data_IF_337742088387
#
_entry.id   IF_337742088387
#
_cell.length_a   1.000
_cell.length_b   1.000
_cell.length_c   1.000
_cell.angle_alpha   90.00
_cell.angle_beta   90.00
_cell.angle_gamma   90.00
#
_symmetry.space_group_name_H-M   'P 1'
#
loop_
_entity.id
_entity.type
_entity.pdbx_description
1 polymer ?
#
# COMPACT_ATOMS: atom_id res chain seq x y z
N UNK A 1 -13.12 8.46 -25.74
CA UNK A 1 -12.38 7.95 -25.04
C UNK A 1 -12.33 5.78 -25.32
N UNK A 2 -11.76 5.44 -26.32
CA UNK A 2 -11.67 4.16 -26.59
C UNK A 2 -10.88 2.95 -25.40
N UNK A 3 -11.25 2.46 -24.79
CA UNK A 3 -10.26 1.31 -23.74
C UNK A 3 -10.17 0.04 -24.57
N UNK A 4 -8.94 -0.68 -24.50
CA UNK A 4 -8.66 -1.45 -25.05
C UNK A 4 -8.09 -2.56 -23.46
N UNK A 5 -9.02 -3.26 -23.43
CA UNK A 5 -9.12 -3.85 -22.18
C UNK A 5 -8.61 -5.42 -22.48
N UNK A 6 -8.13 -6.31 -21.52
CA UNK A 6 -7.47 -7.62 -22.07
C UNK A 6 -8.75 -8.32 -22.19
N UNK A 7 -10.27 -8.35 -22.79
CA UNK A 7 -10.91 -9.74 -23.25
C UNK A 7 -11.50 -9.01 -24.20
N UNK A 8 -11.28 -9.13 -25.93
CA UNK A 8 -11.57 -8.77 -27.15
C UNK A 8 -11.65 -10.17 -27.69
N UNK A 9 -12.35 -11.04 -28.37
CA UNK A 9 -12.26 -12.20 -29.20
C UNK A 9 -11.18 -12.00 -30.25
N UNK A 10 -10.12 -13.08 -30.74
CA UNK A 10 -9.10 -12.96 -31.28
C UNK A 10 -10.01 -12.67 -33.04
N UNK A 11 -10.85 -12.15 -33.63
CA UNK A 11 -11.79 -12.07 -34.16
C UNK A 11 -11.76 -10.72 -34.55
N UNK A 12 -12.36 -9.90 -33.78
CA UNK A 12 -12.88 -8.46 -34.08
C UNK A 12 -11.62 -7.18 -33.88
N UNK A 13 -10.40 -7.92 -34.20
CA UNK A 13 -8.99 -6.58 -34.30
C UNK A 13 -9.33 -6.23 -35.76
N UNK A 14 -9.05 -4.76 -35.79
CA UNK A 14 -8.58 -3.84 -36.43
C UNK A 14 -8.40 -2.51 -36.92
N UNK A 15 -9.73 -2.44 -37.10
CA UNK A 15 -9.98 -1.12 -37.47
C UNK A 15 -10.62 0.19 -36.86
N UNK A 16 -10.91 -0.48 -35.57
CA UNK A 16 -11.68 0.21 -35.26
C UNK A 16 -11.35 0.84 -33.33
N UNK A 17 -10.00 -0.03 -33.32
CA UNK A 17 -9.04 -0.05 -31.84
C UNK A 17 -7.85 0.93 -32.35
N UNK A 18 -7.08 1.04 -33.31
CA UNK A 18 -6.48 2.16 -34.24
C UNK A 18 -6.23 3.27 -33.47
N UNK A 19 -5.20 3.83 -32.13
CA UNK A 19 -5.28 5.42 -31.80
C UNK A 19 -5.27 5.91 -33.33
N UNK A 20 -6.13 7.53 -33.11
CA UNK A 20 -6.49 8.66 -33.86
C UNK A 20 -5.76 9.36 -32.71
N UNK A 21 -5.60 10.78 -33.72
CA UNK A 21 -5.18 12.03 -32.65
C UNK A 21 -6.22 12.88 -32.36
N UNK A 22 -5.67 12.61 -31.07
CA UNK A 22 -6.89 13.36 -30.05
C UNK A 22 -7.64 11.85 -29.20
N UNK A 23 -7.15 11.15 -29.60
CA UNK A 23 -7.73 9.67 -28.43
C UNK A 23 -6.63 9.38 -27.95
N UNK A 24 -6.82 8.92 -26.07
CA UNK A 24 -5.90 8.13 -25.29
C UNK A 24 -6.10 6.72 -25.19
N UNK A 25 -4.76 5.42 -26.43
CA UNK A 25 -4.61 4.40 -26.32
C UNK A 25 -3.70 4.40 -24.76
N UNK A 26 -4.02 2.84 -24.65
CA UNK A 26 -3.60 2.26 -23.02
C UNK A 26 -2.87 0.85 -23.37
N UNK A 27 -1.60 0.71 -23.18
CA UNK A 27 -1.56 -0.69 -23.46
C UNK A 27 -0.91 -1.51 -22.13
N UNK A 28 -0.78 -2.70 -21.97
CA UNK A 28 -1.17 -3.23 -20.37
C UNK A 28 -0.22 -4.20 -20.76
N UNK A 29 0.47 -4.82 -19.37
CA UNK A 29 1.12 -5.54 -19.02
C UNK A 29 0.29 -6.87 -19.19
N UNK A 30 0.91 -8.52 -19.12
CA UNK A 30 0.10 -9.93 -18.79
C UNK A 30 -0.63 -9.97 -17.59
N UNK A 31 0.32 -9.16 -16.25
CA UNK A 31 -0.32 -9.31 -15.00
C UNK A 31 -1.44 -7.92 -14.77
N UNK A 32 -1.56 -7.05 -15.40
CA UNK A 32 -2.83 -6.11 -15.65
C UNK A 32 -2.15 -4.82 -15.38
N UNK A 33 -0.93 -4.50 -15.10
CA UNK A 33 -0.33 -3.35 -14.96
C UNK A 33 -0.46 -2.88 -16.35
N UNK A 34 -0.38 -1.39 -16.08
CA UNK A 34 0.22 -0.22 -17.12
C UNK A 34 0.90 0.31 -18.06
N UNK A 35 0.82 -0.63 -19.03
CA UNK A 35 2.40 -0.64 -19.99
C UNK A 35 2.72 1.04 -20.45
N UNK A 36 1.96 1.71 -21.46
CA UNK A 36 2.08 2.72 -21.63
C UNK A 36 0.59 3.32 -22.19
N UNK A 37 0.43 4.75 -22.20
CA UNK A 37 -0.13 5.56 -22.62
C UNK A 37 0.51 6.14 -23.66
N UNK A 38 -0.66 6.05 -25.20
CA UNK A 38 -0.24 7.37 -26.00
C UNK A 38 -1.73 8.24 -25.84
N UNK A 39 -1.17 9.46 -25.37
CA UNK A 39 -2.02 11.10 -25.72
C UNK A 39 -2.15 10.90 -26.66
N UNK A 40 -3.03 11.97 -26.96
CA UNK A 40 -3.74 12.78 -27.93
C UNK A 40 -2.81 13.28 -29.05
N UNK A 41 -2.09 13.88 -28.44
CA UNK A 41 -0.54 14.17 -29.33
C UNK A 41 0.44 13.36 -30.21
N UNK A 42 -0.28 11.63 -29.55
CA UNK A 42 0.74 10.96 -30.31
C UNK A 42 2.04 10.63 -29.43
N UNK A 43 2.57 11.33 -28.56
CA UNK A 43 3.48 11.04 -27.66
C UNK A 43 3.10 10.25 -26.54
N UNK A 44 3.93 9.13 -26.28
CA UNK A 44 3.87 7.44 -25.41
C UNK A 44 4.35 8.06 -23.99
N UNK A 45 4.04 7.83 -23.04
CA UNK A 45 4.40 7.49 -21.30
C UNK A 45 4.78 5.89 -21.28
N UNK A 46 5.59 5.40 -21.20
CA UNK A 46 6.08 3.91 -20.96
C UNK A 46 6.35 4.06 -19.14
N UNK A 47 6.01 2.46 -18.67
CA UNK A 47 5.87 2.25 -16.78
C UNK A 47 6.80 1.24 -17.01
N UNK A 48 7.63 1.10 -16.08
CA UNK A 48 8.15 -0.10 -15.50
C UNK A 48 7.98 -0.41 -14.14
N UNK A 49 7.80 -1.49 -13.34
CA UNK A 49 7.66 -2.16 -12.05
C UNK A 49 8.57 -2.78 -11.47
N UNK A 50 8.81 -3.24 -10.24
CA UNK A 50 9.30 -4.07 -9.60
C UNK A 50 8.05 -5.56 -9.67
N UNK A 51 9.11 -6.78 -9.34
CA UNK A 51 8.14 -7.89 -8.76
C UNK A 51 7.42 -7.33 -7.72
N UNK A 52 7.23 -6.38 -6.66
CA UNK A 52 5.97 -6.17 -5.87
C UNK A 52 5.20 -5.19 -6.79
N UNK A 53 5.18 -4.91 -8.05
CA UNK A 53 4.48 -3.73 -8.86
C UNK A 53 4.54 -2.87 -8.23
N UNK A 54 5.45 -2.25 -7.84
CA UNK A 54 6.21 -0.98 -7.46
C UNK A 54 6.53 -0.18 -8.74
N UNK A 55 6.23 1.03 -9.22
CA UNK A 55 6.55 1.82 -10.19
C UNK A 55 8.32 2.08 -9.70
N UNK A 56 8.97 1.78 -10.92
CA UNK A 56 10.43 2.34 -10.93
C UNK A 56 10.63 3.19 -11.95
N UNK A 57 10.31 3.33 -13.10
CA UNK A 57 10.76 3.92 -14.05
C UNK A 57 9.57 4.07 -14.96
N UNK A 58 9.62 5.58 -15.29
CA UNK A 58 8.29 6.29 -16.51
C UNK A 58 9.28 6.84 -17.33
N UNK A 59 8.97 6.98 -18.36
CA UNK A 59 9.98 7.39 -19.77
C UNK A 59 8.77 8.42 -20.34
N UNK A 60 9.04 9.67 -21.02
CA UNK A 60 8.32 10.27 -21.21
C UNK A 60 9.31 11.38 -22.28
N UNK A 61 8.75 11.68 -23.18
CA UNK A 61 10.10 12.59 -24.11
C UNK A 61 11.38 13.05 -23.97
N UNK A 62 12.01 12.01 -23.90
CA UNK A 62 12.91 11.50 -23.94
C UNK A 62 13.92 12.21 -22.53
N UNK A 63 13.21 11.61 -21.74
CA UNK A 63 13.56 11.52 -20.14
C UNK A 63 13.23 10.52 -19.17
N UNK A 64 14.03 9.98 -18.56
CA UNK A 64 13.52 8.84 -17.73
C UNK A 64 13.73 8.95 -15.98
N UNK A 65 12.18 9.23 -15.71
CA UNK A 65 12.02 8.62 -14.07
C UNK A 65 12.36 7.93 -13.36
N UNK A 66 13.06 8.02 -12.64
CA UNK A 66 13.20 6.46 -11.47
C UNK A 66 12.66 7.00 -10.41
N UNK A 67 11.79 6.21 -9.22
CA UNK A 67 11.31 6.08 -8.25
C UNK A 67 11.92 4.73 -7.55
N UNK A 68 12.71 5.26 -6.01
CA UNK A 68 13.05 4.36 -5.34
C UNK A 68 12.16 4.34 -4.31
N UNK A 69 11.73 3.53 -3.76
CA UNK A 69 10.76 2.79 -2.39
C UNK A 69 10.91 2.48 -1.15
N UNK A 70 10.79 3.23 0.36
CA UNK A 70 11.02 2.26 1.32
C UNK A 70 9.38 1.87 1.33
N UNK A 71 9.20 0.21 1.32
CA UNK A 71 8.18 0.06 1.69
C UNK A 71 7.19 -0.53 0.92
N UNK A 72 6.13 0.44 1.25
CA UNK A 72 4.84 1.15 0.26
C UNK A 72 5.06 2.39 -0.14
N UNK A 73 5.63 3.52 0.04
CA UNK A 73 6.08 4.60 -0.40
C UNK A 73 7.58 4.99 -0.52
N UNK A 74 7.21 6.06 -2.00
CA UNK A 74 8.69 6.69 -2.92
C UNK A 74 9.20 7.74 -1.98
N UNK A 75 10.66 6.91 -1.50
CA UNK A 75 11.52 7.64 -0.66
C UNK A 75 12.36 8.62 -1.56
N UNK A 76 12.97 8.31 -2.99
CA UNK A 76 13.94 9.00 -3.82
C UNK A 76 13.05 8.93 -4.85
N UNK A 77 12.63 10.37 -6.12
CA UNK A 77 12.85 10.22 -7.07
C UNK A 77 13.32 10.77 -7.78
N UNK A 78 14.26 10.75 -9.23
CA UNK A 78 15.01 11.55 -9.86
C UNK A 78 14.97 11.38 -11.44
N UNK A 79 15.41 12.32 -11.89
CA UNK A 79 15.08 12.07 -13.77
C UNK A 79 16.94 12.14 -14.38
N UNK A 80 16.90 11.92 -15.64
CA UNK A 80 18.16 12.13 -16.77
C UNK A 80 17.52 11.91 -17.94
N UNK A 81 18.40 12.54 -18.50
CA UNK A 81 18.04 12.55 -20.43
C UNK A 81 17.97 10.84 -20.60
N UNK A 82 17.35 10.49 -21.62
CA UNK A 82 17.18 8.79 -22.08
C UNK A 82 18.53 8.52 -22.48
N UNK A 83 18.97 9.26 -23.46
CA UNK A 83 20.35 9.16 -24.12
C UNK A 83 21.40 9.16 -23.30
N UNK A 84 21.45 8.95 -22.21
CA UNK A 84 22.09 9.02 -21.10
C UNK A 84 21.87 7.87 -20.28
N UNK A 85 20.92 7.23 -20.53
CA UNK A 85 20.67 5.45 -20.06
C UNK A 85 21.65 4.84 -20.06
N UNK A 86 22.31 3.87 -19.29
CA UNK A 86 23.10 2.99 -19.24
C UNK A 86 22.58 1.33 -20.01
N UNK A 87 23.53 0.98 -20.48
CA UNK A 87 23.40 -0.28 -21.03
C UNK A 87 23.82 -1.47 -20.43
N UNK A 88 22.62 -2.67 -20.18
CA UNK A 88 22.99 -4.05 -19.21
C UNK A 88 24.10 -4.40 -20.11
N UNK A 89 25.12 -5.01 -19.67
CA UNK A 89 26.18 -5.36 -20.44
C UNK A 89 25.77 -7.23 -19.17
N UNK A 90 26.94 -8.10 -19.85
CA UNK A 90 27.07 -9.43 -19.20
C UNK A 90 28.80 -8.98 -19.07
N UNK A 91 28.98 -9.29 -17.66
CA UNK A 91 30.62 -9.90 -17.63
C UNK A 91 31.14 -11.05 -18.33
N UNK A 92 32.81 -11.02 -17.57
CA UNK A 92 33.26 -12.88 -18.19
C UNK A 92 32.64 -13.78 -17.56
N UNK A 93 32.06 -13.33 -15.81
CA UNK A 93 31.74 -13.62 -15.04
C UNK A 93 30.15 -14.55 -15.30
N UNK A 94 29.72 -14.08 -16.23
CA UNK A 94 27.79 -14.30 -16.58
C UNK A 94 27.47 -13.43 -15.28
N UNK A 95 27.56 -12.44 -14.79
CA UNK A 95 27.35 -11.61 -13.87
C UNK A 95 26.27 -10.47 -14.86
N UNK A 96 24.99 -10.09 -14.59
CA UNK A 96 24.28 -9.17 -15.31
C UNK A 96 24.63 -7.58 -14.48
N UNK A 97 25.31 -6.95 -15.52
CA UNK A 97 25.51 -5.17 -14.49
C UNK A 97 25.18 -4.50 -15.35
N UNK A 98 25.28 -3.24 -15.51
CA UNK A 98 25.34 -1.55 -16.20
C UNK A 98 26.59 -1.26 -16.91
N UNK A 99 26.95 -0.91 -17.64
CA UNK A 99 28.05 -0.34 -18.02
C UNK A 99 28.88 0.95 -18.04
N UNK A 100 27.92 1.56 -17.07
CA UNK A 100 28.37 2.38 -16.45
C UNK A 100 27.25 2.67 -15.13
N UNK A 101 27.52 3.83 -14.01
CA UNK A 101 26.51 3.80 -13.16
C UNK A 101 25.23 4.68 -14.08
N UNK A 102 24.07 4.30 -13.18
CA UNK A 102 23.19 5.09 -13.63
C UNK A 102 22.81 7.18 -13.31
N UNK A 103 22.66 7.73 -14.11
CA UNK A 103 22.82 8.86 -13.66
C UNK A 103 21.93 9.46 -12.77
N UNK A 104 22.13 10.80 -12.05
CA UNK A 104 20.96 10.98 -10.65
C UNK A 104 21.26 12.58 -10.88
N UNK A 105 19.88 13.42 -11.48
CA UNK A 105 19.42 14.10 -11.58
C UNK A 105 18.44 14.79 -10.95
N UNK A 106 18.41 15.77 -10.47
CA UNK A 106 17.18 16.45 -10.02
C UNK A 106 16.99 15.71 -8.65
N UNK A 107 17.58 14.61 -7.91
CA UNK A 107 16.87 14.26 -6.93
C UNK A 107 16.18 14.73 -6.07
N UNK A 108 15.11 13.95 -5.32
CA UNK A 108 13.93 14.43 -4.79
C UNK A 108 13.51 13.49 -3.68
N UNK A 109 14.09 13.98 -2.47
CA UNK A 109 13.68 13.20 -1.27
C UNK A 109 12.77 13.19 -0.77
N UNK A 110 11.74 12.10 -0.03
CA UNK A 110 10.24 12.71 0.45
C UNK A 110 10.71 11.85 1.54
N UNK A 111 9.61 12.85 3.34
CA UNK A 111 9.56 12.40 4.27
C UNK A 111 8.42 12.42 4.29
N UNK A 112 8.16 10.88 5.10
CA UNK A 112 6.90 10.69 5.86
C UNK A 112 6.97 10.93 7.12
N UNK A 113 5.22 10.63 7.70
CA UNK A 113 5.10 10.63 9.40
C UNK A 113 5.37 9.14 9.68
N UNK A 114 5.87 9.06 10.91
CA UNK A 114 6.44 7.55 11.48
C UNK A 114 5.79 6.62 11.16
N UNK A 115 4.79 5.52 10.12
CA UNK A 115 4.42 4.80 10.03
C UNK A 115 3.58 4.99 9.00
N UNK A 116 3.12 6.40 8.51
CA UNK A 116 2.33 6.58 7.21
C UNK A 116 2.25 6.97 5.52
N UNK A 117 1.77 7.33 4.93
CA UNK A 117 1.97 7.61 3.44
C UNK A 117 1.39 9.39 3.17
N UNK A 118 1.60 9.66 4.57
CA UNK A 118 1.25 11.04 4.01
C UNK A 118 2.83 11.64 4.16
N UNK A 119 3.11 12.26 2.95
CA UNK A 119 4.41 13.29 2.80
C UNK A 119 4.37 14.42 3.88
N UNK A 120 5.17 14.51 4.37
CA UNK A 120 5.35 15.59 5.84
C UNK A 120 6.72 16.45 4.99
N UNK A 121 7.44 16.15 3.90
CA UNK A 121 8.65 16.68 3.90
C UNK A 121 9.02 16.59 2.46
N UNK A 122 9.51 17.40 1.54
CA UNK A 122 10.06 17.33 0.55
C UNK A 122 11.60 17.81 0.08
N UNK A 123 12.78 17.24 -0.14
CA UNK A 123 14.07 17.64 -0.04
C UNK A 123 14.85 17.65 -1.61
N UNK A 124 15.24 18.25 -1.84
CA UNK A 124 15.65 18.81 -3.22
C UNK A 124 16.74 19.82 -2.82
N UNK A 125 18.47 19.07 -2.91
CA UNK A 125 19.70 19.41 -2.77
C UNK A 125 19.47 20.03 -1.46
N UNK A 126 19.88 21.12 -0.74
CA UNK A 126 20.16 22.09 -0.08
C UNK A 126 18.47 22.74 0.76
N UNK A 127 17.48 22.60 -0.15
CA UNK A 127 16.27 23.23 0.04
C UNK A 127 15.23 22.06 0.78
N UNK A 128 14.55 22.84 1.64
CA UNK A 128 13.99 21.60 2.57
C UNK A 128 12.05 22.35 2.47
N UNK A 129 11.30 22.14 2.71
CA UNK A 129 9.74 22.00 2.27
C UNK A 129 9.16 20.95 2.89
N UNK A 130 8.36 21.97 4.36
CA UNK A 130 7.38 21.25 4.82
C UNK A 130 5.86 21.06 4.17
N UNK A 131 5.50 20.20 4.60
CA UNK A 131 4.46 19.92 3.81
C UNK A 131 3.26 19.53 4.80
N UNK A 132 2.14 20.45 4.67
CA UNK A 132 0.89 20.11 5.07
C UNK A 132 -0.13 19.73 4.80
N UNK A 133 -0.95 18.43 5.07
CA UNK A 133 -2.02 17.44 4.83
C UNK A 133 -3.67 17.72 5.19
N UNK A 134 -4.35 17.75 4.60
CA UNK A 134 -6.17 17.47 5.20
C UNK A 134 -6.12 16.28 6.00
N UNK A 135 -7.42 16.30 7.00
CA UNK A 135 -7.84 15.88 7.44
C UNK A 135 -7.52 14.07 6.86
N UNK A 136 -7.26 13.75 5.80
CA UNK A 136 -7.33 12.56 5.25
C UNK A 136 -6.25 12.08 4.58
N UNK A 137 -5.49 12.82 4.72
CA UNK A 137 -4.05 12.83 4.24
C UNK A 137 -3.40 13.58 3.16
N UNK A 138 -4.47 14.35 2.30
CA UNK A 138 -4.15 15.25 1.05
C UNK A 138 -3.61 16.02 1.56
N UNK A 139 -2.49 16.44 0.78
CA UNK A 139 -1.38 17.53 0.79
C UNK A 139 -1.86 19.10 0.01
N UNK A 140 -2.27 20.20 0.97
CA UNK A 140 -3.27 20.91 0.71
C UNK A 140 -2.09 22.40 0.63
N UNK A 141 -1.29 22.19 1.40
CA UNK A 141 -0.24 23.64 1.39
C UNK A 141 1.26 22.78 1.49
N UNK A 142 2.62 23.86 0.86
CA UNK A 142 3.80 23.49 0.88
C UNK A 142 4.88 25.02 1.46
N UNK A 143 5.68 24.86 2.26
CA UNK A 143 5.73 25.96 2.57
C UNK A 143 7.92 25.64 2.41
N UNK A 144 8.59 26.83 2.23
CA UNK A 144 10.01 26.92 2.07
C UNK A 144 10.41 26.93 3.87
N UNK A 145 11.54 27.20 3.96
CA UNK A 145 12.37 27.29 4.90
C UNK A 145 12.07 28.82 5.57
N UNK A 146 11.81 29.38 4.73
CA UNK A 146 11.36 30.99 5.05
C UNK A 146 10.00 31.13 5.72
N UNK A 147 9.21 29.89 5.26
CA UNK A 147 8.00 29.85 5.89
C UNK A 147 7.27 30.81 4.80
N UNK A 148 7.46 31.11 3.68
CA UNK A 148 6.22 31.13 2.45
C UNK A 148 5.87 30.12 1.68
N UNK A 149 4.42 30.23 1.12
CA UNK A 149 3.81 29.38 1.04
C UNK A 149 4.65 28.91 -0.65
N UNK A 150 4.58 28.00 -0.85
CA UNK A 150 5.49 27.88 -2.15
C UNK A 150 4.39 27.08 -3.44
N UNK A 151 3.40 26.23 -2.70
CA UNK A 151 2.36 25.33 -3.66
C UNK A 151 1.31 25.18 -2.45
N UNK A 152 0.22 25.36 -2.74
CA UNK A 152 -1.10 25.28 -2.47
C UNK A 152 -2.33 24.61 -3.06
N UNK A 153 -2.96 23.79 -2.91
CA UNK A 153 -4.05 23.36 -3.80
C UNK A 153 -5.38 22.96 -3.10
N UNK A 154 -6.72 23.06 -3.59
CA UNK A 154 -7.88 22.90 -3.13
C UNK A 154 -8.57 21.30 -3.87
N UNK A 155 -9.25 20.38 -3.57
CA UNK A 155 -9.45 19.50 -4.48
C UNK A 155 -11.19 19.76 -4.74
N UNK A 156 -11.76 18.90 -5.79
CA UNK A 156 -12.87 18.66 -6.10
C UNK A 156 -12.79 17.16 -5.06
N UNK A 157 -14.19 16.67 -5.54
CA UNK A 157 -15.05 15.46 -4.71
C UNK A 157 -14.29 14.10 -5.81
N UNK A 158 -14.05 14.30 -6.62
CA UNK A 158 -13.11 13.15 -7.65
C UNK A 158 -11.30 13.38 -7.30
N UNK A 159 -11.03 14.14 -6.53
CA UNK A 159 -9.44 14.42 -6.26
C UNK A 159 -9.05 15.19 -7.17
N UNK A 160 -9.48 16.54 -8.03
CA UNK A 160 -8.66 16.94 -9.03
C UNK A 160 -8.45 18.04 -7.94
N UNK A 161 -7.57 18.28 -8.51
CA UNK A 161 -6.40 19.62 -7.98
C UNK A 161 -7.48 20.65 -8.32
N UNK A 162 -7.65 22.14 -7.52
CA UNK A 162 -8.34 23.09 -7.89
C UNK A 162 -7.32 24.29 -7.13
N UNK A 163 -8.22 25.45 -7.60
CA UNK A 163 -7.21 26.68 -7.34
C UNK A 163 -5.99 26.56 -6.96
N UNK A 164 -5.23 25.76 -7.50
CA UNK A 164 -3.32 25.68 -7.48
C UNK A 164 -2.36 27.19 -7.75
N UNK A 165 -2.30 27.17 -6.14
CA UNK A 165 -1.08 28.45 -6.78
C UNK A 165 0.68 27.18 -6.76
N UNK A 166 1.75 27.66 -7.31
CA UNK A 166 2.86 27.37 -7.14
C UNK A 166 2.92 26.15 -8.72
N UNK A 167 3.56 25.59 -8.53
CA UNK A 167 4.02 24.40 -10.02
C UNK A 167 2.88 23.12 -9.51
N UNK A 168 2.30 22.44 -10.46
CA UNK A 168 1.72 21.09 -10.50
C UNK A 168 2.50 20.19 -9.85
N UNK A 169 3.33 20.09 -10.50
CA UNK A 169 4.65 18.66 -10.20
C UNK A 169 5.10 18.81 -8.95
N UNK A 170 5.19 19.90 -8.76
CA UNK A 170 6.11 20.11 -7.28
C UNK A 170 5.57 19.58 -6.01
N UNK A 171 4.23 19.29 -5.82
CA UNK A 171 3.66 18.31 -4.72
C UNK A 171 3.01 16.93 -5.93
N UNK A 172 3.10 16.10 -6.03
CA UNK A 172 2.35 14.97 -7.36
C UNK A 172 1.72 14.28 -6.45
N UNK A 173 1.69 14.42 -5.31
CA UNK A 173 0.80 13.44 -4.03
C UNK A 173 -0.35 13.89 -4.36
N UNK A 174 -1.77 13.13 -4.07
CA UNK A 174 -3.09 13.54 -3.91
C UNK A 174 -3.46 12.61 -3.01
N UNK A 175 -4.53 11.84 -3.20
CA UNK A 175 -5.23 11.48 -2.60
C UNK A 175 -5.02 10.07 -2.05
N UNK A 176 -4.89 9.80 -0.30
CA UNK A 176 -3.55 9.09 0.04
C UNK A 176 -3.43 8.38 -0.69
N UNK A 177 -1.56 7.36 -0.82
CA UNK A 177 -1.01 6.67 -1.78
C UNK A 177 -1.46 7.17 -3.53
N UNK A 178 -1.76 8.12 -3.90
CA UNK A 178 -2.04 8.30 -5.55
C UNK A 178 -0.85 9.56 -5.36
N UNK A 179 -0.23 9.26 -6.51
CA UNK A 179 0.76 9.88 -7.23
C UNK A 179 0.41 10.19 -8.59
N UNK A 180 0.29 11.83 -8.72
CA UNK A 180 -0.27 12.10 -10.39
C UNK A 180 0.78 12.46 -10.91
N UNK A 181 0.65 11.84 -11.98
CA UNK A 181 1.66 11.98 -13.78
C UNK A 181 0.56 12.91 -14.49
N UNK A 182 1.68 14.09 -14.48
CA UNK A 182 0.86 15.36 -15.26
C UNK A 182 0.90 15.32 -16.46
N UNK A 183 1.59 14.25 -16.69
CA UNK A 183 1.70 13.97 -18.88
C UNK A 183 0.55 13.52 -19.32
N UNK A 184 -0.36 12.70 -18.57
CA UNK A 184 -1.57 11.54 -18.30
C UNK A 184 -2.60 12.29 -17.84
N UNK A 185 -2.56 13.17 -16.79
CA UNK A 185 -3.59 13.16 -16.00
C UNK A 185 -4.54 11.95 -15.36
N UNK A 186 -2.95 11.06 -15.02
CA UNK A 186 -3.78 10.18 -14.46
C UNK A 186 -3.20 9.98 -13.19
N UNK A 187 -3.57 9.30 -12.05
CA UNK A 187 -3.29 9.31 -10.51
C UNK A 187 -2.69 7.52 -10.38
N UNK A 188 -1.73 7.34 -10.60
CA UNK A 188 -0.72 6.16 -10.16
C UNK A 188 -1.02 5.95 -8.77
N UNK A 189 -2.09 4.80 -8.44
CA UNK A 189 -1.99 4.40 -7.21
C UNK A 189 -1.92 2.92 -6.79
N UNK A 190 -0.70 2.36 -6.71
CA UNK A 190 0.00 1.14 -6.50
C UNK A 190 -0.15 0.49 -7.80
N UNK A 191 -1.25 -0.34 -7.34
CA UNK A 191 -1.78 -1.52 -8.19
C UNK A 191 -2.86 -0.80 -9.55
N UNK A 192 -3.18 0.79 -9.55
CA UNK A 192 -4.30 0.77 -10.43
C UNK A 192 -3.91 2.15 -10.84
N UNK A 193 -4.54 2.81 -11.90
CA UNK A 193 -4.12 4.27 -12.40
C UNK A 193 -5.81 4.55 -12.39
N UNK A 194 -6.06 5.80 -11.66
CA UNK A 194 -6.87 6.58 -10.95
C UNK A 194 -7.65 7.42 -12.15
N UNK A 195 -8.33 8.06 -12.86
CA UNK A 195 -8.96 8.92 -14.20
C UNK A 195 -9.66 9.61 -12.67
N UNK A 196 -9.64 11.12 -12.30
CA UNK A 196 -10.33 12.16 -12.09
C UNK A 196 -11.52 12.73 -13.02
N UNK A 197 -10.95 12.40 -13.96
CA UNK A 197 -12.34 13.01 -14.70
C UNK A 197 -13.77 11.79 -14.93
N UNK A 198 -13.19 10.72 -14.55
CA UNK A 198 -14.42 9.88 -14.16
C UNK A 198 -14.84 9.64 -12.91
N UNK A 199 -13.86 9.93 -12.05
CA UNK A 199 -13.60 9.28 -10.41
C UNK A 199 -13.67 7.58 -10.56
N UNK A 200 -12.81 6.91 -11.39
CA UNK A 200 -13.08 5.55 -11.44
C UNK A 200 -11.73 5.53 -11.84
N UNK A 201 -11.12 4.13 -11.24
CA UNK A 201 -10.21 3.41 -12.42
C UNK A 201 -9.82 3.38 -13.40
N UNK A 202 -9.01 3.29 -13.94
CA UNK A 202 -9.05 2.77 -15.92
C UNK A 202 -8.74 1.27 -15.81
N UNK A 203 -8.61 0.53 -15.03
CA UNK A 203 -8.54 -1.22 -14.91
C UNK A 203 -9.35 -1.45 -13.89
N UNK A 204 -10.14 -2.96 -14.29
CA UNK A 204 -10.25 -4.02 -12.91
C UNK A 204 -9.53 -4.14 -11.73
N UNK A 205 -9.62 -4.13 -10.58
CA UNK A 205 -9.45 -4.46 -9.78
C UNK A 205 -8.92 -6.05 -9.51
N UNK A 206 -7.42 -6.19 -9.10
CA UNK A 206 -6.88 -7.13 -9.10
C UNK A 206 -7.58 -8.42 -8.08
N UNK A 207 -7.90 -7.87 -7.31
CA UNK A 207 -8.76 -8.66 -6.22
C UNK A 207 -10.52 -8.54 -6.35
N UNK A 208 -10.79 -8.08 -7.84
CA UNK A 208 -12.14 -7.64 -8.17
C UNK A 208 -13.04 -7.38 -6.93
N UNK A 209 -14.37 -8.21 -6.50
CA UNK A 209 -15.51 -7.67 -5.54
C UNK A 209 -14.67 -8.04 -4.01
N UNK A 210 -13.42 -8.56 -3.65
CA UNK A 210 -13.08 -8.64 -2.32
C UNK A 210 -12.10 -7.30 -1.99
N UNK A 211 -12.33 -6.42 -2.43
CA UNK A 211 -12.02 -4.79 -2.11
C UNK A 211 -12.98 -4.29 -1.70
N UNK A 212 -14.06 -4.71 -1.05
CA UNK A 212 -15.53 -4.65 -0.71
C UNK A 212 -15.89 -3.25 -1.18
N UNK A 213 -15.26 -3.01 -2.62
CA UNK A 213 -16.04 -1.91 -3.55
C UNK A 213 -17.29 -2.51 -4.83
N UNK A 214 -18.85 -2.00 -4.83
CA UNK A 214 -19.72 -2.90 -5.09
C UNK A 214 -19.52 -2.88 -6.94
N UNK A 215 -18.35 -1.82 -7.34
CA UNK A 215 -17.87 -1.62 -9.10
C UNK A 215 -16.66 -2.52 -8.74
N UNK A 216 -16.13 -2.90 -9.94
CA UNK A 216 -14.76 -3.65 -10.44
C UNK A 216 -13.77 -2.70 -10.92
N UNK A 217 -14.23 -1.08 -10.87
CA UNK A 217 -13.55 0.38 -11.31
C UNK A 217 -13.52 1.14 -10.19
N UNK A 218 -14.43 1.36 -9.22
CA UNK A 218 -14.75 2.26 -8.15
C UNK A 218 -13.55 2.69 -7.53
N UNK A 219 -13.18 3.49 -7.15
CA UNK A 219 -12.44 4.24 -6.44
C UNK A 219 -12.77 4.19 -4.88
N UNK A 220 -13.89 4.55 -4.12
CA UNK A 220 -14.48 4.68 -2.58
C UNK A 220 -15.70 5.15 -2.81
N UNK A 221 -16.28 4.85 -2.18
CA UNK A 221 -17.91 5.51 -1.91
C UNK A 221 -17.79 6.48 -1.15
N UNK A 222 -16.82 7.54 -0.39
CA UNK A 222 -17.30 8.48 -0.24
C UNK A 222 -15.57 9.22 -0.13
N UNK A 223 -15.09 9.65 -1.02
CA UNK A 223 -13.76 10.21 -0.92
C UNK A 223 -13.31 11.42 0.04
N UNK A 224 -14.21 11.65 0.92
CA UNK A 224 -13.93 12.92 1.90
C UNK A 224 -13.70 11.77 3.80
N UNK A 225 -14.22 10.45 3.40
CA UNK A 225 -14.23 9.80 4.81
C UNK A 225 -13.51 8.69 4.39
N UNK A 226 -13.08 8.14 2.94
CA UNK A 226 -12.43 7.01 2.71
C UNK A 226 -11.17 6.71 1.99
N UNK A 227 -10.54 6.11 1.59
CA UNK A 227 -9.26 6.56 1.04
C UNK A 227 -9.09 4.83 0.55
N UNK A 228 -8.54 4.52 -0.53
CA UNK A 228 -8.01 3.08 -1.55
C UNK A 228 -6.32 3.55 -1.71
N UNK A 229 -5.52 3.28 -0.40
CA UNK A 229 -3.87 3.66 -0.89
C UNK A 229 -3.28 2.71 -1.87
N UNK A 230 -3.74 1.85 -1.97
CA UNK A 230 -3.00 0.66 -2.68
C UNK A 230 -3.59 0.66 -4.06
N UNK A 231 -5.01 0.79 -4.25
CA UNK A 231 -5.99 0.53 -5.56
C UNK A 231 -6.37 -0.80 -5.88
N UNK A 232 -6.76 -1.21 -4.36
CA UNK A 232 -6.86 -2.69 -4.01
C UNK A 232 -8.38 -2.86 -3.00
N UNK A 233 -8.56 -1.92 -2.11
CA UNK A 233 -9.42 -1.87 -1.35
C UNK A 233 -9.87 -0.57 -0.38
N UNK A 234 -10.88 -0.39 -0.36
CA UNK A 234 -11.47 1.20 0.36
C UNK A 234 -11.43 0.82 1.95
N UNK A 235 -10.51 1.44 2.42
CA UNK A 235 -10.39 2.09 3.82
C UNK A 235 -11.39 3.22 4.31
N UNK A 236 -11.80 2.99 5.34
CA UNK A 236 -12.82 4.20 5.79
C UNK A 236 -12.28 4.58 7.07
N UNK A 237 -12.07 6.20 7.36
CA UNK A 237 -11.16 6.97 8.08
C UNK A 237 -11.38 6.66 9.60
N UNK A 238 -12.31 6.26 9.97
CA UNK A 238 -12.86 5.48 11.22
C UNK A 238 -12.41 4.32 11.34
N UNK A 239 -11.98 3.33 10.47
CA UNK A 239 -11.55 1.91 10.74
C UNK A 239 -9.72 1.91 10.86
N UNK A 240 -9.45 2.69 11.80
CA UNK A 240 -8.09 2.57 12.08
C UNK A 240 -6.92 3.37 11.60
N UNK A 241 -6.73 4.36 10.64
CA UNK A 241 -5.96 4.98 10.27
C UNK A 241 -5.19 5.89 11.03
N UNK A 242 -6.85 6.41 12.37
CA UNK A 242 -5.66 7.04 13.96
C UNK A 242 -5.48 6.67 14.62
N UNK A 243 -4.43 6.35 15.54
CA UNK A 243 -4.61 5.63 16.72
C UNK A 243 -5.37 7.21 17.77
N UNK A 244 -5.87 6.59 18.76
CA UNK A 244 -6.67 7.35 19.69
C UNK A 244 -5.86 9.00 19.97
N UNK A 245 -4.53 8.54 19.92
CA UNK A 245 -3.51 9.70 20.22
C UNK A 245 -3.90 10.84 18.62
N UNK A 246 -4.36 10.49 18.03
CA UNK A 246 -4.54 11.50 16.42
C UNK A 246 -3.36 11.13 15.61
N UNK A 247 -2.86 10.06 16.00
CA UNK A 247 -1.50 9.82 14.88
C UNK A 247 -1.75 8.91 13.63
N UNK A 248 -1.56 8.89 12.74
CA UNK A 248 -1.56 7.87 11.54
C UNK A 248 -1.20 6.76 11.77
N UNK A 249 -2.01 6.01 11.71
CA UNK A 249 -1.64 4.60 11.71
C UNK A 249 -1.34 3.72 10.57
N UNK A 250 -0.32 3.62 10.15
CA UNK A 250 -0.07 2.78 8.82
C UNK A 250 -1.14 1.53 8.58
N UNK A 251 -1.90 1.46 7.31
CA UNK A 251 -2.58 1.05 7.12
C UNK A 251 -1.55 -0.09 6.75
N UNK A 252 -1.52 -1.53 7.76
CA UNK A 252 -0.68 -2.23 7.61
C UNK A 252 -1.16 -2.87 6.35
N UNK A 253 -0.04 -2.82 4.80
CA UNK A 253 -0.49 -2.98 3.37
C UNK A 253 -1.28 -4.04 3.31
N UNK A 254 -1.76 -3.93 2.49
CA UNK A 254 -3.75 -4.81 1.63
C UNK A 254 -3.74 -6.13 2.33
N UNK A 255 -3.11 -6.99 3.36
CA UNK A 255 -4.08 -7.92 4.15
C UNK A 255 -4.95 -7.32 5.04
N UNK A 256 -6.17 -8.26 5.53
CA UNK A 256 -7.13 -8.30 6.27
C UNK A 256 -6.16 -7.31 7.36
N UNK A 257 -6.55 -6.48 8.46
CA UNK A 257 -6.08 -5.71 9.31
C UNK A 257 -6.02 -6.91 10.29
N UNK A 258 -4.93 -6.52 11.17
CA UNK A 258 -4.49 -7.66 12.28
C UNK A 258 -5.77 -8.62 12.96
N UNK A 259 -6.87 -7.90 12.83
CA UNK A 259 -7.89 -8.46 13.45
C UNK A 259 -8.68 -9.25 12.57
N UNK A 260 -8.79 -9.10 11.14
CA UNK A 260 -9.07 -9.94 10.18
C UNK A 260 -8.25 -10.75 9.68
N UNK A 261 -7.26 -10.73 10.29
CA UNK A 261 -6.38 -11.99 10.31
C UNK A 261 -6.47 -13.01 11.05
N UNK A 262 -6.88 -12.18 12.52
CA UNK A 262 -7.49 -13.06 13.43
C UNK A 262 -8.60 -13.32 13.80
N UNK A 263 -9.58 -12.65 12.89
CA UNK A 263 -11.20 -13.48 12.04
C UNK A 263 -10.89 -14.85 12.21
N UNK A 264 -10.19 -14.84 10.59
CA UNK A 264 -9.63 -15.72 9.28
C UNK A 264 -9.65 -17.28 10.07
N UNK A 265 -8.41 -16.94 11.15
CA UNK A 265 -7.94 -18.14 12.29
C UNK A 265 -8.97 -18.58 12.98
N UNK A 266 -9.73 -17.46 13.58
CA UNK A 266 -10.48 -18.24 14.69
C UNK A 266 -11.58 -18.61 14.00
N UNK A 267 -12.17 -18.52 13.37
CA UNK A 267 -13.15 -19.32 12.02
C UNK A 267 -12.49 -20.39 11.69
N UNK A 268 -11.48 -20.56 10.88
CA UNK A 268 -10.90 -21.66 10.55
C UNK A 268 -10.93 -22.65 11.92
N UNK A 269 -10.21 -22.40 12.97
CA UNK A 269 -9.79 -23.18 13.62
C UNK A 269 -11.19 -23.67 14.46
N UNK A 270 -11.99 -22.99 14.48
CA UNK A 270 -13.20 -23.84 14.77
C UNK A 270 -14.05 -23.97 14.05
N UNK A 271 -13.88 -23.95 13.16
CA UNK A 271 -14.61 -25.03 11.93
C UNK A 271 -13.80 -26.27 11.73
N UNK A 272 -12.64 -25.94 11.93
CA UNK A 272 -11.44 -27.51 12.36
C UNK A 272 -12.02 -28.46 13.80
N UNK A 273 -12.14 -27.43 14.27
CA UNK A 273 -12.38 -28.00 15.96
C UNK A 273 -13.10 -27.76 16.52
N UNK A 274 -14.96 -28.56 15.68
CA UNK A 274 -15.99 -28.28 16.32
C UNK A 274 -16.30 -28.36 18.06
N UNK A 275 -15.50 -29.21 18.81
CA UNK A 275 -15.50 -29.17 20.33
C UNK A 275 -14.14 -28.38 20.69
N UNK A 276 -14.01 -27.49 20.12
CA UNK A 276 -12.59 -26.05 20.59
C UNK A 276 -13.69 -25.33 21.09
N UNK A 277 -13.79 -24.35 22.55
CA UNK A 277 -15.01 -23.26 22.77
C UNK A 277 -14.21 -22.47 22.54
N UNK A 278 -14.48 -21.20 21.88
CA UNK A 278 -13.77 -20.00 21.76
C UNK A 278 -14.12 -19.30 23.00
N UNK A 279 -12.82 -18.90 24.02
CA UNK A 279 -12.87 -18.18 25.29
C UNK A 279 -12.73 -16.85 25.66
N UNK A 280 -12.38 -15.99 24.19
CA UNK A 280 -11.80 -15.02 23.46
C UNK A 280 -10.81 -14.18 23.07
N UNK A 281 -10.94 -13.07 22.86
CA UNK A 281 -10.01 -12.44 21.91
C UNK A 281 -8.94 -11.89 22.70
N UNK A 282 -7.69 -11.19 22.12
CA UNK A 282 -6.75 -10.25 23.05
C UNK A 282 -7.10 -10.55 24.57
N UNK A 283 -6.76 -12.14 24.75
CA UNK A 283 -6.65 -12.41 26.31
C UNK A 283 -5.24 -11.94 27.45
N UNK A 284 -5.12 -11.69 28.36
CA UNK A 284 -3.83 -11.12 28.94
C UNK A 284 -3.41 -12.55 29.63
N UNK A 285 -1.98 -12.76 30.06
CA UNK A 285 -1.83 -13.84 30.62
C UNK A 285 -0.74 -13.08 31.51
N UNK A 286 0.06 -14.24 32.98
CA UNK A 286 1.19 -14.01 33.08
C UNK A 286 2.25 -15.00 33.49
N UNK A 287 3.13 -15.10 33.33
CA UNK A 287 4.05 -16.47 33.77
C UNK A 287 4.56 -16.48 34.93
N UNK A 288 5.49 -17.32 35.43
CA UNK A 288 5.76 -17.36 36.84
C UNK A 288 6.65 -16.30 37.14
N UNK A 289 7.45 -16.12 36.47
CA UNK A 289 8.44 -14.88 35.96
C UNK A 289 7.82 -13.57 36.15
N UNK A 290 6.38 -13.16 36.22
CA UNK A 290 5.65 -11.94 36.44
C UNK A 290 5.48 -11.49 35.29
N UNK A 291 6.40 -11.76 33.64
CA UNK A 291 6.34 -11.09 32.95
C UNK A 291 4.49 -11.11 32.14
N UNK A 292 4.52 -10.11 31.46
CA UNK A 292 2.82 -10.22 30.67
C UNK A 292 2.66 -10.73 29.33
N UNK A 293 2.02 -11.35 28.60
CA UNK A 293 1.93 -11.54 27.36
C UNK A 293 0.17 -11.63 27.34
N UNK A 294 -0.07 -11.10 25.43
CA UNK A 294 -1.13 -11.12 25.65
C UNK A 294 -1.52 -12.07 24.31
N UNK A 295 -2.49 -13.09 24.29
CA UNK A 295 -3.00 -13.23 23.24
C UNK A 295 -3.76 -13.19 22.13
N UNK A 296 -4.13 -13.17 20.96
CA UNK A 296 -4.95 -12.81 19.64
C UNK A 296 -6.19 -13.44 19.73
N UNK A 297 -6.15 -14.48 20.43
CA UNK A 297 -7.13 -15.90 20.59
C UNK A 297 -6.82 -16.74 21.45
N UNK A 298 -8.28 -17.38 22.37
CA UNK A 298 -7.90 -18.35 23.63
C UNK A 298 -9.15 -19.03 23.05
N UNK A 299 -8.57 -20.46 22.88
CA UNK A 299 -9.63 -21.61 23.20
C UNK A 299 -9.33 -22.52 24.47
N UNK A 300 -10.64 -23.12 24.32
CA UNK A 300 -10.41 -24.43 25.45
C UNK A 300 -10.90 -26.01 24.31
N UNK A 301 -9.98 -26.56 24.99
CA UNK A 301 -10.29 -27.90 24.28
C UNK A 301 -11.16 -29.10 25.01
N UNK A 302 -11.99 -29.63 24.46
CA UNK A 302 -12.22 -31.02 25.01
C UNK A 302 -11.75 -31.33 26.40
N UNK A 303 -10.54 -31.61 26.42
CA UNK A 303 -9.80 -31.89 27.72
C UNK A 303 -9.44 -30.99 28.85
N UNK A 304 -10.28 -29.83 28.49
CA UNK A 304 -10.40 -29.31 29.60
C UNK A 304 -8.91 -28.19 28.67
N UNK A 305 -7.66 -28.13 28.59
CA UNK A 305 -6.46 -27.60 28.03
C UNK A 305 -6.91 -26.37 27.24
N UNK A 306 -6.30 -25.14 27.77
CA UNK A 306 -6.67 -23.50 27.42
C UNK A 306 -5.36 -23.59 26.54
N UNK A 307 -6.06 -23.22 25.25
CA UNK A 307 -4.23 -22.74 24.34
C UNK A 307 -4.51 -21.42 24.14
N UNK A 308 -3.82 -20.68 24.08
CA UNK A 308 -3.72 -19.20 23.58
C UNK A 308 -2.73 -19.31 22.02
N UNK A 309 -3.26 -18.57 21.42
CA UNK A 309 -3.42 -18.75 19.64
C UNK A 309 -2.34 -17.33 19.29
N UNK A 310 -1.74 -17.48 18.65
CA UNK A 310 -0.79 -16.06 18.33
C UNK A 310 -0.82 -16.50 16.65
N UNK A 311 -1.60 -15.12 15.88
CA UNK A 311 -1.70 -14.74 14.68
C UNK A 311 -0.42 -13.79 14.40
N UNK A 312 0.31 -14.46 13.15
CA UNK A 312 1.24 -13.76 12.47
C UNK A 312 1.11 -13.97 10.79
N UNK A 313 0.34 -12.53 10.71
CA UNK A 313 0.04 -12.42 9.28
C UNK A 313 1.65 -11.58 8.46
N UNK A 314 1.32 -12.69 7.46
CA UNK A 314 2.47 -11.88 6.20
C UNK A 314 3.77 -12.64 7.11
N UNK A 315 4.76 -11.08 6.91
CA UNK A 315 6.30 -11.55 7.25
C UNK A 315 6.66 -11.49 8.92
N UNK A 316 5.77 -11.07 9.28
CA UNK A 316 5.51 -11.10 10.99
C UNK A 316 5.77 -12.06 11.32
N UNK A 317 6.93 -11.92 12.34
CA UNK A 317 7.38 -13.07 13.35
C UNK A 317 7.48 -13.05 14.55
N UNK A 318 7.58 -13.54 16.03
CA UNK A 318 7.78 -13.58 17.49
C UNK A 318 8.99 -12.59 17.84
N UNK A 319 8.86 -11.79 18.55
CA UNK A 319 10.18 -11.04 18.96
C UNK A 319 10.65 -12.33 19.85
N UNK A 320 11.88 -12.13 20.14
CA UNK A 320 12.83 -13.07 21.35
C UNK A 320 12.48 -13.18 22.35
N UNK A 321 11.33 -11.94 22.68
CA UNK A 321 10.61 -12.10 24.58
C UNK A 321 9.52 -13.27 24.41
N UNK A 322 8.28 -13.15 23.06
CA UNK A 322 7.50 -13.68 23.02
C UNK A 322 8.05 -14.99 22.71
N UNK A 323 8.80 -15.65 22.09
CA UNK A 323 9.23 -16.92 22.12
C UNK A 323 9.58 -17.13 23.39
N UNK A 324 10.29 -17.08 23.78
CA UNK A 324 10.93 -16.85 25.49
C UNK A 324 10.01 -17.76 26.18
N UNK A 325 8.82 -16.29 26.24
CA UNK A 325 7.61 -16.79 27.34
C UNK A 325 6.94 -17.96 26.85
N UNK A 326 6.18 -17.76 25.39
CA UNK A 326 5.72 -18.87 25.31
C UNK A 326 6.52 -20.61 24.85
N UNK A 327 7.33 -20.90 25.16
CA UNK A 327 8.55 -21.79 25.30
C UNK A 327 8.18 -22.52 26.64
N UNK A 328 8.31 -21.01 27.68
CA UNK A 328 7.90 -21.71 28.64
C UNK A 328 6.52 -22.26 29.19
N UNK A 329 5.58 -22.12 28.36
CA UNK A 329 4.19 -22.25 28.70
C UNK A 329 4.05 -23.66 28.49
N UNK A 330 3.62 -24.62 29.59
CA UNK A 330 3.04 -26.02 29.27
C UNK A 330 2.05 -26.24 30.37
N UNK A 331 1.68 -27.29 30.51
CA UNK A 331 0.42 -28.22 31.84
C UNK A 331 1.10 -28.01 33.04
N UNK A 332 2.48 -27.86 32.84
CA UNK A 332 3.44 -28.35 34.25
C UNK A 332 3.65 -27.03 34.49
N UNK A 333 3.70 -25.98 33.74
CA UNK A 333 4.17 -24.30 34.47
C UNK A 333 2.83 -23.25 33.17
N UNK A 334 1.96 -23.30 33.58
CA UNK A 334 0.63 -22.62 33.02
C UNK A 334 0.95 -21.31 33.23
N UNK A 335 1.06 -20.36 32.05
CA UNK A 335 0.28 -18.97 32.09
C UNK A 335 -1.08 -18.24 32.98
N UNK A 336 -1.14 -17.87 34.09
CA UNK A 336 -2.28 -17.16 34.73
C UNK A 336 -2.56 -15.98 33.80
N UNK A 337 -4.35 -16.09 33.61
CA UNK A 337 -5.09 -15.38 33.28
C UNK A 337 -4.99 -13.86 34.21
N UNK A 338 -4.99 -12.74 33.69
CA UNK A 338 -5.00 -11.53 34.49
C UNK A 338 -6.48 -10.71 33.31
N UNK A 339 -6.79 -9.86 34.39
CA UNK A 339 -7.71 -9.11 33.90
C UNK A 339 -8.78 -9.76 33.78
N UNK A 340 -9.45 -9.61 32.75
CA UNK A 340 -10.78 -10.29 32.62
C UNK A 340 -10.77 -11.51 32.10
N UNK A 341 -9.33 -12.24 32.12
CA UNK A 341 -9.32 -13.63 31.91
C UNK A 341 -8.95 -14.23 33.30
N UNK A 342 -9.18 -13.28 34.47
CA UNK A 342 -8.54 -14.03 35.93
C UNK A 342 -8.87 -15.33 36.13
N UNK A 343 -8.01 -16.37 37.14
CA UNK A 343 -8.69 -17.59 37.27
C UNK A 343 -8.84 -18.84 36.26
N UNK A 344 -8.60 -18.39 35.25
CA UNK A 344 -7.45 -19.17 33.93
C UNK A 344 -6.49 -19.11 33.80
N UNK A 345 -6.45 -20.89 32.99
CA UNK A 345 -4.28 -20.56 32.86
C UNK A 345 -4.36 -21.42 31.36
N UNK A 346 -3.56 -20.76 30.98
CA UNK A 346 -2.92 -20.77 29.56
C UNK A 346 -1.87 -21.92 29.68
N UNK A 347 -1.92 -22.96 29.15
CA UNK A 347 -1.15 -24.22 29.42
C UNK A 347 -0.37 -24.96 27.51
N UNK A 348 -1.31 -24.37 26.62
CA UNK A 348 -0.51 -24.80 25.48
C UNK A 348 -0.45 -23.54 24.80
N UNK A 349 0.39 -23.06 23.97
CA UNK A 349 0.47 -22.02 22.97
C UNK A 349 1.00 -22.29 21.37
N UNK A 350 -0.52 -22.03 20.74
CA UNK A 350 -0.26 -22.33 19.10
C UNK A 350 0.45 -20.60 18.61
N UNK A 351 1.06 -21.24 17.53
CA UNK A 351 1.32 -20.23 16.48
C UNK A 351 1.09 -20.44 15.32
N UNK A 352 -0.11 -19.35 14.34
CA UNK A 352 -0.43 -19.44 13.15
C UNK A 352 0.60 -18.42 12.65
N UNK A 353 1.28 -18.94 11.30
CA UNK A 353 2.21 -17.86 10.73
C UNK A 353 1.27 -17.71 9.55
N UNK A 354 2.16 -16.87 8.77
CA UNK A 354 1.14 -16.72 7.13
C UNK A 354 0.18 -16.91 7.02
N UNK A 355 -0.46 -16.24 7.35
CA UNK A 355 -1.92 -16.56 7.37
C UNK A 355 -2.05 -15.08 6.13
N UNK A 356 -1.84 -15.58 4.89
CA UNK A 356 -2.29 -15.44 3.62
C UNK A 356 -3.61 -14.86 3.62
N UNK A 357 -4.06 -14.10 3.52
CA UNK A 357 -5.67 -13.82 3.30
C UNK A 357 -5.58 -13.91 1.55
N UNK A 358 -6.46 -15.18 1.96
CA UNK A 358 -6.99 -15.31 0.30
C UNK A 358 -8.07 -14.75 0.01
#
# INVERSE_FOLDING_TARGET
>A
MRRSGPSLDAGMRDEFLAWQSGDYAYTWQGNGMLRSVTRPDGKTVTFKYDALGRRIEKVFDGRVYRYLWDGDVILHEWDYAEADRPNTVVTETGEVTLDRPEPVENLITWVYDSDGYVPTAKIVGDRHYSIISDYIGRPVQAYDDNGNIVWQADYDIYGNVRNLHGNRKFIPFRQLGQYEDDETGLYYNRFRYYDTRIGNYISQDPIRLMGNNPTLYGYVGDTNTWTDVLGLNEVGWNNGWRTPDGKFASPQGGGISGQGAVDQVRTQLSNKNKEWTHLGDELSVRNSNGQLRRYDIVFKKPDGTIVGVEVKSNTATKTKAQRLFDEGVSKATPAKGVGKFKGREVQEVLTINNVMCK
#
